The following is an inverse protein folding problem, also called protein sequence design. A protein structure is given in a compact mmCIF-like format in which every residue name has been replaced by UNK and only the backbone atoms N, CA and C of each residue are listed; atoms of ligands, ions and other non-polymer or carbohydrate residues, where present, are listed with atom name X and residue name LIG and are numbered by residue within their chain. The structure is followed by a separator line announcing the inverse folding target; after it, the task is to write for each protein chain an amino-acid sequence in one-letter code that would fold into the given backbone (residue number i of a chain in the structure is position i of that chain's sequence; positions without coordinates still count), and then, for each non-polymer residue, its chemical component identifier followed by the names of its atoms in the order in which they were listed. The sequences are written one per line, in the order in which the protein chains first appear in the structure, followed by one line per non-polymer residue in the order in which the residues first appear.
data_IF_591663380809
#
_entry.id   IF_591663380809
#
_cell.length_a   1.000
_cell.length_b   1.000
_cell.length_c   1.000
_cell.angle_alpha   90.00
_cell.angle_beta   90.00
_cell.angle_gamma   90.00
#
_symmetry.space_group_name_H-M   'P 1'
#
loop_
_entity.id
_entity.type
_entity.pdbx_description
1 polymer ?
#
# COMPACT_ATOMS: atom_id res chain seq x y z
N UNK A 1 23.47 22.10 24.96
CA UNK A 1 24.16 21.11 24.65
C UNK A 1 23.91 19.37 25.17
N UNK A 2 22.94 19.94 26.40
CA UNK A 2 22.52 18.73 26.84
C UNK A 2 21.45 18.59 26.38
N UNK A 3 20.24 18.75 26.02
CA UNK A 3 19.25 17.82 25.28
C UNK A 3 19.33 17.28 23.86
N UNK A 4 20.40 17.47 23.07
CA UNK A 4 20.71 16.79 22.36
C UNK A 4 21.54 15.20 22.18
N UNK A 5 22.46 15.25 23.56
CA UNK A 5 23.32 14.24 24.29
C UNK A 5 22.08 13.07 24.63
N UNK A 6 20.91 13.54 25.24
CA UNK A 6 19.68 12.58 25.84
C UNK A 6 18.83 11.66 24.66
N UNK A 7 19.22 12.52 24.11
CA UNK A 7 18.42 11.97 22.29
C UNK A 7 19.09 10.85 21.69
N UNK A 8 20.45 10.86 21.77
CA UNK A 8 21.70 9.93 21.45
C UNK A 8 21.92 8.80 22.43
N UNK A 9 21.74 8.89 23.52
CA UNK A 9 21.36 8.29 24.67
C UNK A 9 20.16 6.86 25.16
N UNK A 10 19.25 7.21 24.09
CA UNK A 10 18.38 6.23 23.76
C UNK A 10 18.97 4.55 23.05
N UNK A 11 19.00 4.11 24.00
CA UNK A 11 19.80 2.72 23.15
C UNK A 11 19.03 2.59 22.47
N UNK A 12 19.67 2.84 20.92
CA UNK A 12 19.01 2.12 19.91
C UNK A 12 18.48 0.88 20.02
N UNK A 13 16.94 0.11 20.59
CA UNK A 13 16.84 -0.33 20.93
C UNK A 13 16.52 -1.38 19.52
N UNK A 14 16.91 -2.57 19.12
CA UNK A 14 16.91 -3.27 17.61
C UNK A 14 15.94 -2.61 17.12
N UNK A 15 15.92 -1.55 15.79
CA UNK A 15 14.76 -1.36 15.41
C UNK A 15 14.51 -2.30 14.36
N UNK A 16 13.36 -3.01 14.47
CA UNK A 16 13.36 -4.15 13.62
C UNK A 16 13.07 -3.64 12.00
N UNK A 17 14.19 -4.18 11.50
CA UNK A 17 14.17 -3.81 10.10
C UNK A 17 13.22 -5.41 9.29
N UNK A 18 12.20 -4.71 9.00
CA UNK A 18 11.07 -6.08 8.20
C UNK A 18 10.78 -6.26 7.10
N UNK A 19 11.73 -5.46 6.44
CA UNK A 19 11.33 -5.89 4.94
C UNK A 19 13.02 -6.60 4.36
N UNK A 20 12.44 -7.03 2.96
CA UNK A 20 13.58 -7.83 2.63
C UNK A 20 14.90 -7.15 2.12
N UNK A 21 15.85 -7.39 1.89
CA UNK A 21 17.09 -7.11 1.30
C UNK A 21 16.99 -6.56 0.47
N UNK A 22 15.98 -6.42 -0.81
CA UNK A 22 15.92 -5.97 -1.82
C UNK A 22 15.44 -4.49 -1.50
N UNK A 23 14.89 -4.06 -0.54
CA UNK A 23 14.63 -2.48 0.02
C UNK A 23 16.27 -1.76 0.15
N UNK A 24 16.79 -2.47 1.20
CA UNK A 24 18.31 -2.17 1.13
C UNK A 24 18.87 -1.39 0.12
N UNK A 25 18.77 -2.01 -1.36
CA UNK A 25 19.67 -1.11 -2.51
C UNK A 25 18.98 -0.13 -2.57
N UNK A 26 17.54 0.31 -1.66
CA UNK A 26 17.53 2.35 -2.33
C UNK A 26 17.63 2.81 -1.13
N UNK A 27 17.56 1.75 0.50
CA UNK A 27 17.99 2.65 1.20
C UNK A 27 19.29 2.96 1.23
N UNK A 28 19.98 2.17 1.06
CA UNK A 28 21.67 2.33 1.50
C UNK A 28 22.70 3.71 0.77
N UNK A 29 22.17 4.05 0.12
CA UNK A 29 22.32 5.45 0.01
C UNK A 29 22.21 6.59 0.69
N UNK A 30 20.99 6.38 1.62
CA UNK A 30 20.59 7.45 2.71
C UNK A 30 21.45 7.18 4.17
N UNK A 31 22.01 5.85 4.35
CA UNK A 31 22.73 5.51 5.39
C UNK A 31 24.01 5.93 5.66
N UNK A 32 24.32 6.45 4.52
CA UNK A 32 25.76 8.02 4.75
C UNK A 32 25.10 9.34 5.20
N UNK A 33 23.79 9.40 5.30
CA UNK A 33 23.59 10.65 5.78
C UNK A 33 23.29 10.55 7.41
N UNK A 34 23.22 11.80 8.09
CA UNK A 34 22.62 12.03 9.43
C UNK A 34 21.41 11.12 9.24
N UNK A 35 20.92 10.91 10.40
CA UNK A 35 19.06 10.68 10.22
C UNK A 35 18.57 11.20 9.92
N UNK A 36 18.39 12.92 10.50
CA UNK A 36 17.32 13.84 9.97
C UNK A 36 17.50 14.21 8.75
N UNK A 37 18.61 14.15 8.09
CA UNK A 37 19.36 14.03 6.32
C UNK A 37 18.45 13.09 5.48
N UNK A 38 18.56 12.07 5.96
CA UNK A 38 18.14 10.71 5.94
C UNK A 38 16.57 10.94 5.45
N UNK A 39 15.98 11.33 6.64
CA UNK A 39 14.42 11.46 7.06
C UNK A 39 14.21 12.41 6.05
N UNK A 40 14.54 13.75 5.50
CA UNK A 40 14.13 14.90 4.86
C UNK A 40 14.36 14.18 3.33
N UNK A 41 15.35 13.19 2.87
CA UNK A 41 15.64 13.72 2.14
C UNK A 41 14.27 12.37 1.20
N UNK A 42 13.95 11.40 2.21
CA UNK A 42 13.01 10.23 2.21
C UNK A 42 11.71 10.77 1.83
N UNK A 43 11.16 11.91 2.61
CA UNK A 43 10.33 12.54 2.70
C UNK A 43 9.97 13.24 1.83
N UNK A 44 11.01 14.41 1.51
CA UNK A 44 10.51 14.52 0.21
C UNK A 44 10.52 14.36 -1.11
N UNK A 45 11.71 12.69 -1.39
CA UNK A 45 11.18 12.18 -2.36
C UNK A 45 9.80 11.08 -2.62
N UNK A 46 9.44 10.93 -1.34
CA UNK A 46 7.97 10.45 -1.41
C UNK A 46 6.99 11.13 -1.82
N UNK A 47 7.13 12.32 -1.39
CA UNK A 47 6.44 13.58 -1.39
C UNK A 47 5.88 14.21 -2.76
N UNK A 48 7.58 14.13 -3.39
CA UNK A 48 7.14 14.20 -4.70
C UNK A 48 6.83 13.48 -5.54
N UNK A 49 6.92 11.98 -5.47
CA UNK A 49 6.39 10.69 -6.35
C UNK A 49 5.14 10.92 -6.28
N UNK A 50 3.92 11.25 -4.92
CA UNK A 50 3.14 10.94 -4.93
C UNK A 50 2.25 12.44 -5.68
N UNK A 51 3.19 13.61 -5.77
CA UNK A 51 2.81 14.67 -6.07
C UNK A 51 2.56 14.48 -8.12
N UNK A 52 3.63 13.88 -8.49
CA UNK A 52 4.04 14.00 -9.71
C UNK A 52 2.95 12.96 -10.12
N UNK A 53 2.32 12.12 -9.26
CA UNK A 53 1.45 11.01 -9.87
C UNK A 53 -0.52 11.90 -9.71
N UNK A 54 -0.66 12.80 -8.74
CA UNK A 54 -2.13 13.16 -8.52
C UNK A 54 -1.99 14.76 -9.63
N UNK A 55 -0.57 15.53 -9.89
CA UNK A 55 -0.62 15.86 -11.24
C UNK A 55 -0.99 15.63 -12.25
N UNK A 56 -0.97 14.40 -12.23
CA UNK A 56 -1.20 13.85 -13.72
C UNK A 56 -2.52 13.81 -14.32
N UNK A 57 -3.51 14.50 -13.20
CA UNK A 57 -4.98 14.50 -13.41
C UNK A 57 -5.59 16.05 -13.12
N UNK A 58 -4.72 16.79 -12.20
CA UNK A 58 -5.36 17.96 -11.32
C UNK A 58 -3.99 18.93 -11.80
N UNK A 59 -4.43 20.10 -12.20
CA UNK A 59 -3.43 21.12 -12.15
C UNK A 59 -3.86 22.44 -11.21
N UNK A 60 -4.77 22.61 -10.37
CA UNK A 60 -5.17 23.66 -9.28
C UNK A 60 -4.52 23.57 -8.16
N UNK A 61 -3.75 24.55 -7.71
CA UNK A 61 -3.19 24.57 -6.65
C UNK A 61 -3.96 23.67 -5.42
N UNK A 62 -5.20 24.30 -4.87
CA UNK A 62 -5.53 23.58 -3.87
C UNK A 62 -5.65 22.12 -3.83
N UNK A 63 -6.49 21.93 -5.02
CA UNK A 63 -7.01 20.34 -4.81
C UNK A 63 -5.58 19.36 -5.17
N UNK A 64 -4.48 19.90 -5.33
CA UNK A 64 -2.88 19.47 -4.99
C UNK A 64 -2.81 19.41 -3.74
N UNK A 65 -3.20 20.48 -3.18
CA UNK A 65 -2.67 20.79 -1.87
C UNK A 65 -3.58 20.28 -0.78
N UNK A 66 -4.41 19.81 -1.17
CA UNK A 66 -5.93 19.27 0.17
C UNK A 66 -5.62 17.44 -0.32
N UNK A 67 -5.19 17.32 -1.62
CA UNK A 67 -4.63 15.62 -1.60
C UNK A 67 -3.45 15.49 -0.90
N UNK A 68 -2.24 16.33 -0.96
CA UNK A 68 -1.23 16.09 -0.47
C UNK A 68 -1.18 16.08 1.09
N UNK A 69 -2.46 16.72 1.33
CA UNK A 69 -2.72 16.99 2.84
C UNK A 69 -3.75 15.71 3.34
N UNK A 70 -3.79 14.78 2.46
CA UNK A 70 -4.67 13.76 3.02
C UNK A 70 -4.09 12.35 4.24
N UNK A 71 -4.96 12.16 4.70
CA UNK A 71 -4.20 11.92 6.16
C UNK A 71 -3.71 10.58 6.17
N UNK A 72 -3.29 9.80 5.08
CA UNK A 72 -2.11 8.60 4.40
C UNK A 72 -1.09 9.28 4.29
N UNK A 73 -1.18 10.56 3.75
CA UNK A 73 0.00 11.72 2.93
C UNK A 73 1.17 11.93 4.53
N UNK A 74 0.29 12.21 5.21
CA UNK A 74 0.27 12.99 6.66
C UNK A 74 0.89 12.18 7.51
N UNK A 75 0.26 11.21 7.77
CA UNK A 75 1.02 9.87 8.55
C UNK A 75 2.10 9.11 8.02
N UNK A 76 2.21 9.26 6.95
CA UNK A 76 3.47 9.01 5.60
C UNK A 76 4.84 9.66 6.01
N UNK A 77 4.48 10.88 5.85
CA UNK A 77 5.58 12.10 6.20
C UNK A 77 6.33 12.08 7.43
N UNK A 78 4.93 12.06 8.54
CA UNK A 78 5.36 12.38 9.96
C UNK A 78 5.94 11.14 10.62
N UNK A 79 5.64 10.12 10.57
CA UNK A 79 5.91 8.83 10.42
C UNK A 79 7.08 8.20 9.98
N UNK A 80 8.03 8.77 8.44
CA UNK A 80 8.72 8.20 7.84
C UNK A 80 8.83 7.03 7.16
N UNK A 81 7.48 6.94 6.88
CA UNK A 81 6.71 5.54 6.25
C UNK A 81 7.09 5.62 4.59
N UNK A 82 6.60 4.79 4.30
CA UNK A 82 7.39 4.20 2.68
C UNK A 82 5.75 4.14 1.96
N UNK A 83 4.81 4.22 2.23
CA UNK A 83 3.33 3.92 1.69
C UNK A 83 3.57 5.12 0.39
N UNK A 84 4.43 6.67 0.50
CA UNK A 84 4.40 7.28 -0.79
C UNK A 84 5.29 6.35 -1.75
N UNK A 85 6.31 5.55 -1.27
CA UNK A 85 7.21 5.09 -2.42
C UNK A 85 6.23 4.10 -2.58
N UNK A 86 5.90 2.97 -2.42
CA UNK A 86 4.46 2.34 -2.90
C UNK A 86 3.57 2.45 -3.76
N UNK A 87 2.94 4.16 -3.28
CA UNK A 87 2.14 4.36 -4.27
C UNK A 87 3.05 4.76 -5.62
N UNK A 88 4.20 5.67 -5.32
CA UNK A 88 4.71 5.66 -6.74
C UNK A 88 5.08 4.40 -7.79
N UNK A 89 5.48 3.17 -7.15
CA UNK A 89 5.26 1.88 -7.85
C UNK A 89 3.95 1.27 -8.64
N UNK A 90 2.92 1.17 -7.57
CA UNK A 90 1.75 0.71 -7.58
C UNK A 90 0.96 1.74 -8.70
N UNK A 91 0.82 2.88 -8.45
CA UNK A 91 0.45 3.82 -8.95
C UNK A 91 0.84 3.93 -10.84
N UNK A 92 2.15 4.39 -10.18
CA UNK A 92 3.26 4.43 -11.56
C UNK A 92 3.33 3.37 -12.70
N UNK A 93 2.85 2.12 -12.23
CA UNK A 93 2.58 1.05 -12.89
C UNK A 93 1.60 0.99 -13.50
N UNK A 94 0.16 1.26 -12.51
CA UNK A 94 -0.81 1.15 -13.22
C UNK A 94 -0.90 2.34 -14.23
N UNK A 95 -0.70 3.41 -14.42
CA UNK A 95 -0.43 4.75 -15.11
C UNK A 95 -0.11 4.03 -17.00
N UNK A 96 1.51 3.48 -16.27
CA UNK A 96 2.09 3.59 -17.50
C UNK A 96 1.79 1.81 -18.34
N UNK A 97 0.92 1.23 -17.59
CA UNK A 97 0.82 -0.12 -18.47
C UNK A 97 0.27 -0.48 -19.77
N UNK A 98 -0.68 0.37 -20.21
CA UNK A 98 -0.94 0.71 -21.48
C UNK A 98 0.44 1.44 -22.38
N UNK A 99 1.09 2.31 -22.00
CA UNK A 99 1.80 2.80 -22.46
C UNK A 99 3.29 2.74 -22.83
N UNK A 100 3.67 2.10 -21.79
CA UNK A 100 5.32 1.57 -21.33
C UNK A 100 4.73 0.31 -20.81
N UNK A 101 4.47 -0.86 -20.82
CA UNK A 101 3.99 -2.03 -20.23
C UNK A 101 5.52 -2.64 -19.58
N UNK A 102 6.64 -2.50 -20.24
CA UNK A 102 8.16 -2.78 -19.43
C UNK A 102 8.29 -2.10 -18.56
N UNK A 103 8.26 -0.90 -18.29
CA UNK A 103 8.60 0.58 -17.46
C UNK A 103 7.22 -0.33 -16.23
N UNK A 104 6.04 -0.08 -17.02
CA UNK A 104 5.17 -0.59 -15.94
C UNK A 104 5.41 -1.59 -15.26
N UNK A 105 6.21 -2.95 -15.51
CA UNK A 105 6.16 -3.90 -15.05
C UNK A 105 7.81 -3.77 -13.96
N UNK A 106 8.69 -3.03 -14.53
CA UNK A 106 9.69 -2.40 -13.93
C UNK A 106 9.12 -2.00 -12.04
N UNK A 107 8.14 -1.12 -12.42
CA UNK A 107 7.59 -0.85 -10.95
C UNK A 107 6.80 -1.34 -10.50
N UNK A 108 6.55 -2.48 -11.06
CA UNK A 108 5.23 -3.42 -10.09
C UNK A 108 6.50 -4.51 -9.38
N UNK A 109 7.70 -4.83 -10.15
CA UNK A 109 8.15 -5.99 -9.68
C UNK A 109 8.77 -5.36 -8.53
N UNK A 110 9.49 -3.72 -8.75
CA UNK A 110 10.23 -3.29 -7.79
C UNK A 110 9.18 -2.94 -6.17
N UNK A 111 8.24 -3.20 -6.21
CA UNK A 111 7.02 -2.78 -5.08
C UNK A 111 7.12 -4.13 -4.41
N UNK A 112 7.80 -5.58 -5.24
CA UNK A 112 8.31 -6.78 -4.19
C UNK A 112 9.09 -6.51 -2.96
N UNK A 113 9.66 -5.42 -2.52
CA UNK A 113 9.96 -5.36 -1.24
C UNK A 113 8.47 -4.89 -0.05
N UNK A 114 7.47 -5.05 -0.76
CA UNK A 114 5.93 -5.01 -0.13
C UNK A 114 5.42 -6.40 -0.69
N UNK A 115 5.98 -7.59 -0.39
CA UNK A 115 5.21 -8.40 -1.23
C UNK A 115 3.53 -8.39 -1.23
N UNK A 116 3.16 -8.29 0.11
CA UNK A 116 1.44 -8.39 0.34
C UNK A 116 0.76 -7.03 -0.78
N UNK A 117 1.39 -6.22 -0.74
CA UNK A 117 1.30 -5.44 -2.05
C UNK A 117 1.11 -5.97 -3.53
N UNK A 118 1.58 -6.63 -3.46
CA UNK A 118 2.33 -6.75 -4.59
C UNK A 118 1.05 -8.31 -5.07
N UNK A 119 0.44 -8.72 -4.25
CA UNK A 119 0.36 -10.25 -3.90
C UNK A 119 -1.12 -10.18 -5.44
N UNK A 120 -1.27 -9.50 -5.83
CA UNK A 120 -3.08 -9.79 -6.82
C UNK A 120 -2.38 -8.78 -8.16
N UNK A 121 -1.01 -8.30 -8.26
CA UNK A 121 -0.72 -7.31 -9.52
C UNK A 121 -0.92 -8.84 -10.51
N UNK A 122 0.29 -10.24 -10.65
CA UNK A 122 0.11 -10.97 -11.49
C UNK A 122 -0.89 -11.27 -11.73
N UNK A 123 -1.85 -11.70 -11.05
CA UNK A 123 -2.95 -12.36 -11.18
C UNK A 123 -4.12 -11.08 -12.42
N UNK A 124 -3.97 -9.58 -11.87
CA UNK A 124 -4.47 -8.39 -12.54
C UNK A 124 -4.28 -8.60 -13.80
N UNK A 125 -2.76 -8.62 -14.25
CA UNK A 125 -1.63 -8.55 -15.57
C UNK A 125 -2.34 -9.58 -16.07
N UNK A 126 -2.31 -10.93 -15.44
CA UNK A 126 -2.63 -12.51 -16.36
C UNK A 126 -4.06 -11.89 -17.04
N UNK A 127 -4.97 -11.95 -16.00
CA UNK A 127 -6.26 -11.83 -16.32
C UNK A 127 -6.60 -10.28 -17.63
N UNK A 128 -5.72 -9.33 -17.60
CA UNK A 128 -6.21 -8.24 -18.50
C UNK A 128 -4.82 -8.41 -19.56
N UNK A 129 -4.55 -9.75 -19.56
CA UNK A 129 -3.65 -10.15 -20.88
C UNK A 129 -2.24 -9.58 -20.78
N UNK A 130 -1.61 -8.39 -20.13
CA UNK A 130 -0.13 -7.74 -19.86
C UNK A 130 0.77 -8.39 -20.14
N UNK A 131 1.17 -9.29 -20.79
CA UNK A 131 2.26 -10.34 -20.79
C UNK A 131 3.45 -9.51 -20.88
N UNK A 132 3.86 -8.64 -21.43
CA UNK A 132 4.88 -8.12 -21.18
C UNK A 132 5.21 -7.26 -20.08
N UNK A 133 4.14 -6.48 -19.56
CA UNK A 133 4.56 -6.32 -17.90
C UNK A 133 4.53 -7.51 -16.86
N UNK A 134 3.81 -8.32 -17.01
CA UNK A 134 4.29 -9.79 -16.22
C UNK A 134 5.75 -9.83 -16.14
N UNK A 135 6.30 -9.92 -17.44
CA UNK A 135 7.23 -10.90 -17.86
C UNK A 135 8.23 -9.93 -17.17
N UNK A 136 8.44 -8.43 -17.23
CA UNK A 136 8.94 -7.45 -17.46
C UNK A 136 8.76 -7.34 -14.95
N UNK A 137 8.01 -7.36 -14.99
CA UNK A 137 7.72 -7.38 -13.22
C UNK A 137 8.72 -8.54 -13.01
N UNK A 138 8.23 -9.90 -13.54
CA UNK A 138 9.57 -10.94 -12.85
C UNK A 138 10.78 -11.04 -13.17
N UNK A 139 10.97 -10.74 -14.19
CA UNK A 139 12.56 -10.08 -14.21
C UNK A 139 13.49 -9.19 -12.94
N UNK A 140 12.27 -8.34 -13.26
CA UNK A 140 12.71 -7.03 -12.28
C UNK A 140 12.74 -7.54 -10.34
N UNK A 141 11.81 -8.49 -10.10
CA UNK A 141 11.67 -9.61 -9.05
C UNK A 141 13.12 -10.56 -9.14
N UNK A 142 13.74 -10.82 -9.91
CA UNK A 142 14.22 -11.90 -10.02
C UNK A 142 16.04 -10.76 -9.50
N UNK A 143 16.17 -9.93 -10.87
CA UNK A 143 16.94 -9.04 -10.63
C UNK A 143 17.20 -8.06 -9.29
N UNK A 144 16.37 -7.80 -8.59
CA UNK A 144 16.53 -7.55 -7.33
C UNK A 144 16.76 -8.15 -6.33
N UNK A 145 16.32 -9.72 -6.97
CA UNK A 145 16.43 -10.56 -5.46
C UNK A 145 18.18 -10.85 -5.58
N UNK A 146 18.83 -11.01 -6.92
CA UNK A 146 19.73 -11.90 -7.36
C UNK A 146 20.54 -10.46 -7.16
N UNK A 147 20.86 -9.33 -6.99
CA UNK A 147 21.59 -8.20 -6.58
C UNK A 147 21.65 -8.20 -5.48
N UNK A 148 20.70 -8.32 -4.65
CA UNK A 148 20.12 -7.68 -3.10
C UNK A 148 21.25 -9.42 -2.45
N UNK A 149 21.05 -10.31 -3.13
CA UNK A 149 21.91 -11.38 -2.54
C UNK A 149 23.03 -11.47 -2.85
N UNK A 150 23.40 -11.22 -3.65
CA UNK A 150 25.12 -10.77 -4.38
C UNK A 150 26.09 -9.86 -3.61
N UNK A 151 24.95 -8.72 -2.72
CA UNK A 151 25.96 -7.49 -2.18
C UNK A 151 25.95 -7.60 -0.86
N UNK A 152 24.37 -8.13 -0.11
CA UNK A 152 24.14 -8.90 1.08
C UNK A 152 24.60 -10.35 1.90
N UNK A 153 24.17 -11.05 0.82
CA UNK A 153 24.64 -12.40 0.83
C UNK A 153 23.44 -12.86 1.18
N UNK A 154 22.91 -14.33 1.14
CA UNK A 154 22.13 -15.24 1.16
C UNK A 154 21.47 -15.06 2.67
N UNK A 155 22.66 -14.69 3.50
CA UNK A 155 22.10 -15.12 4.67
C UNK A 155 21.14 -13.91 5.77
N UNK A 156 21.16 -12.95 4.75
CA UNK A 156 20.93 -11.18 4.99
C UNK A 156 18.75 -11.99 4.91
N UNK A 157 18.42 -12.95 3.60
CA UNK A 157 17.31 -13.75 2.82
C UNK A 157 16.92 -14.52 4.02
N UNK A 158 17.74 -15.64 4.48
CA UNK A 158 17.14 -16.54 5.46
C UNK A 158 16.74 -15.19 6.99
N UNK A 159 17.48 -14.46 7.20
CA UNK A 159 17.70 -13.49 8.46
C UNK A 159 16.07 -13.07 8.09
N UNK A 160 15.69 -12.14 7.39
CA UNK A 160 14.56 -11.40 7.10
C UNK A 160 13.13 -12.44 6.88
N UNK A 161 13.40 -14.05 6.52
CA UNK A 161 12.11 -15.00 6.92
C UNK A 161 12.33 -15.23 7.57
N UNK A 162 13.20 -15.37 8.97
CA UNK A 162 12.52 -15.57 10.43
C UNK A 162 12.53 -14.20 11.16
N UNK A 163 12.92 -13.19 10.71
CA UNK A 163 12.02 -11.63 11.21
C UNK A 163 10.42 -11.61 10.62
N UNK A 164 10.56 -12.21 9.51
CA UNK A 164 8.72 -12.06 9.17
C UNK A 164 7.78 -13.04 9.82
N UNK A 165 8.30 -14.33 10.24
CA UNK A 165 7.64 -14.70 11.36
C UNK A 165 7.47 -14.55 12.82
N UNK A 166 8.45 -13.95 13.76
CA UNK A 166 8.48 -13.18 14.39
C UNK A 166 7.71 -11.65 14.55
N UNK A 167 7.72 -11.09 13.15
CA UNK A 167 7.17 -9.83 13.36
C UNK A 167 5.18 -10.32 12.86
N UNK A 168 4.87 -11.34 12.44
CA UNK A 168 3.66 -12.12 12.73
C UNK A 168 3.19 -12.35 13.96
N UNK A 169 4.05 -12.43 14.72
CA UNK A 169 3.62 -13.40 16.31
C UNK A 169 3.68 -11.91 16.71
N UNK A 170 4.61 -10.83 16.67
CA UNK A 170 4.67 -9.57 17.49
C UNK A 170 3.21 -9.05 17.10
N UNK A 171 2.86 -9.07 15.76
CA UNK A 171 1.33 -8.10 15.60
C UNK A 171 0.85 -8.86 16.12
N UNK A 172 0.43 -10.63 15.75
CA UNK A 172 -0.22 -10.75 16.61
C UNK A 172 -0.83 -10.85 18.41
N UNK A 173 0.41 -10.08 19.05
CA UNK A 173 0.37 -10.00 20.54
C UNK A 173 0.48 -8.57 20.85
N UNK A 174 0.45 -7.34 19.82
CA UNK A 174 0.93 -6.15 20.00
C UNK A 174 -0.41 -5.37 20.31
N UNK A 175 -1.68 -6.06 19.94
CA UNK A 175 -3.00 -5.66 20.53
C UNK A 175 -3.45 -4.30 20.01
N UNK A 176 -4.34 -3.03 20.80
CA UNK A 176 -4.65 -2.08 20.11
C UNK A 176 -3.94 -1.44 19.63
N UNK A 177 -2.71 -1.15 20.23
CA UNK A 177 -1.57 -0.08 19.67
C UNK A 177 -1.42 -0.24 18.18
N UNK A 178 -1.27 -1.43 18.05
CA UNK A 178 -1.15 -1.96 16.12
C UNK A 178 -1.99 -1.82 15.69
N UNK A 179 -3.23 -2.74 15.98
CA UNK A 179 -4.44 -2.99 15.42
C UNK A 179 -5.41 -1.57 14.88
N UNK A 180 -5.48 -0.83 15.65
CA UNK A 180 -6.07 0.50 15.59
C UNK A 180 -5.65 0.99 13.77
N UNK A 181 -4.60 0.66 13.61
CA UNK A 181 -3.92 1.36 12.39
C UNK A 181 -4.50 0.71 11.06
N UNK A 182 -5.04 -0.24 11.21
CA UNK A 182 -4.61 -2.07 10.28
C UNK A 182 -6.62 -1.91 9.87
N UNK A 183 -7.11 -1.18 8.37
CA UNK A 183 -8.37 -1.06 8.40
C UNK A 183 -8.81 -2.66 7.52
N UNK A 184 -8.18 -3.90 7.91
CA UNK A 184 -8.08 -5.42 7.76
C UNK A 184 -9.30 -6.37 8.34
N UNK A 185 -9.92 -6.81 7.51
CA UNK A 185 -10.72 -8.03 7.77
C UNK A 185 -10.40 -8.99 8.85
N UNK A 186 -9.30 -9.28 9.15
CA UNK A 186 -8.57 -10.11 9.96
C UNK A 186 -8.20 -9.34 11.12
N UNK A 187 -7.48 -8.02 10.97
CA UNK A 187 -7.16 -7.00 12.25
C UNK A 187 -9.01 -6.56 13.03
N UNK A 188 -9.68 -6.38 12.11
CA UNK A 188 -11.34 -6.51 12.97
C UNK A 188 -11.69 -7.32 13.85
N UNK A 189 -11.44 -8.88 12.98
CA UNK A 189 -12.04 -9.63 14.14
C UNK A 189 -10.60 -10.25 15.05
N UNK A 190 -9.19 -9.49 15.21
CA UNK A 190 -8.39 -9.14 16.30
C UNK A 190 -9.33 -8.82 17.60
N UNK A 191 -9.32 -7.46 17.09
CA UNK A 191 -10.16 -6.28 17.95
C UNK A 191 -11.66 -7.23 18.73
N UNK A 192 -12.15 -7.70 17.94
CA UNK A 192 -13.15 -8.21 18.39
C UNK A 192 -13.06 -9.71 19.37
N UNK A 193 -11.30 -10.08 20.04
CA UNK A 193 -11.28 -10.86 20.81
C UNK A 193 -10.99 -12.72 20.25
N UNK A 194 -11.31 -12.40 18.66
CA UNK A 194 -11.18 -14.08 18.02
C UNK A 194 -9.56 -14.03 18.16
N UNK A 195 -8.82 -15.67 18.19
CA UNK A 195 -8.08 -16.15 18.11
C UNK A 195 -7.16 -15.92 16.82
N UNK A 196 -6.17 -16.11 16.01
CA UNK A 196 -5.33 -15.91 14.85
C UNK A 196 -6.18 -17.04 13.86
N UNK A 197 -6.41 -18.08 14.11
CA UNK A 197 -6.90 -19.17 13.49
C UNK A 197 -8.40 -18.35 12.93
N UNK A 198 -9.24 -18.05 13.96
CA UNK A 198 -10.93 -17.70 13.42
C UNK A 198 -10.63 -16.27 12.74
N UNK A 199 -9.78 -15.78 13.22
CA UNK A 199 -10.02 -14.48 12.33
C UNK A 199 -9.19 -14.42 10.60
N UNK A 200 -8.43 -15.67 10.52
CA UNK A 200 -8.03 -15.59 9.51
C UNK A 200 -9.03 -16.34 8.78
N UNK A 201 -9.67 -17.26 9.18
CA UNK A 201 -10.85 -18.17 8.38
C UNK A 201 -12.27 -16.87 8.35
N UNK A 202 -12.28 -16.10 9.25
CA UNK A 202 -13.32 -14.96 8.96
C UNK A 202 -13.26 -14.12 7.96
N UNK A 203 -11.73 -14.16 7.68
CA UNK A 203 -10.68 -13.01 6.66
C UNK A 203 -11.57 -13.21 5.33
N UNK A 204 -10.80 -14.97 5.47
CA UNK A 204 -10.85 -15.45 3.82
C UNK A 204 -12.41 -15.40 2.70
N UNK A 205 -13.23 -15.66 3.03
CA UNK A 205 -14.42 -14.87 2.71
C UNK A 205 -14.48 -13.76 1.64
N UNK A 206 -13.65 -12.78 2.55
CA UNK A 206 -13.24 -11.43 2.25
C UNK A 206 -12.43 -11.15 0.96
N UNK A 207 -11.27 -11.84 1.13
CA UNK A 207 -10.31 -12.23 0.30
C UNK A 207 -10.76 -12.67 -0.93
N UNK A 208 -11.51 -13.75 -0.86
CA UNK A 208 -12.16 -14.75 -2.07
C UNK A 208 -12.85 -13.49 -2.90
N UNK A 209 -13.61 -12.68 -1.86
CA UNK A 209 -14.85 -11.91 -2.74
C UNK A 209 -13.97 -10.71 -3.69
N UNK A 210 -13.01 -10.02 -2.73
CA UNK A 210 -12.07 -8.82 -3.50
C UNK A 210 -11.32 -10.19 -4.45
N UNK A 211 -10.92 -10.97 -4.59
CA UNK A 211 -10.03 -11.96 -5.57
C UNK A 211 -10.97 -11.68 -6.89
N UNK A 212 -11.69 -12.28 -6.23
CA UNK A 212 -13.04 -12.46 -7.43
C UNK A 212 -13.86 -10.91 -8.33
N UNK A 213 -13.52 -9.99 -7.56
CA UNK A 213 -13.49 -8.48 -8.55
C UNK A 213 -12.38 -8.69 -9.17
N UNK A 214 -10.99 -8.45 -8.85
CA UNK A 214 -10.11 -8.45 -9.60
C UNK A 214 -10.36 -9.32 -11.03
N UNK A 215 -10.49 -10.54 -10.99
CA UNK A 215 -10.72 -11.76 -11.95
C UNK A 215 -12.03 -10.69 -12.92
N UNK A 216 -13.00 -10.42 -12.38
CA UNK A 216 -14.28 -10.40 -13.10
C UNK A 216 -14.09 -8.46 -14.10
N UNK A 217 -13.38 -7.83 -13.43
CA UNK A 217 -13.07 -6.36 -13.27
C UNK A 217 -11.86 -6.67 -14.77
N UNK A 218 -10.77 -7.33 -14.39
CA UNK A 218 -10.15 -7.47 -15.21
C UNK A 218 -10.01 -7.82 -16.37
N UNK A 219 -10.87 -8.96 -16.30
CA UNK A 219 -10.63 -9.70 -18.02
C UNK A 219 -11.69 -8.72 -18.79
N UNK A 220 -12.29 -8.26 -18.47
CA UNK A 220 -13.14 -7.00 -19.26
C UNK A 220 -12.14 -6.29 -19.99
N UNK A 221 -11.87 -6.41 -21.32
CA UNK A 221 -11.40 -5.06 -22.23
C UNK A 221 -11.58 -3.96 -22.25
N UNK A 222 -12.93 -4.10 -22.49
CA UNK A 222 -13.45 -2.47 -22.35
C UNK A 222 -13.44 -1.48 -21.12
N UNK A 223 -13.27 -2.07 -20.02
CA UNK A 223 -13.58 -1.18 -18.47
C UNK A 223 -12.63 -0.38 -18.30
N UNK A 224 -12.66 0.94 -18.19
CA UNK A 224 -11.84 1.87 -17.89
C UNK A 224 -10.71 1.54 -17.01
N UNK A 225 -9.43 2.11 -17.18
CA UNK A 225 -8.44 1.69 -16.33
C UNK A 225 -7.78 2.00 -15.26
N UNK A 226 -8.71 3.17 -15.09
CA UNK A 226 -9.31 3.94 -13.56
C UNK A 226 -9.90 2.73 -12.40
N UNK A 227 -10.62 2.44 -13.29
CA UNK A 227 -11.70 1.15 -12.47
C UNK A 227 -10.79 0.01 -12.00
N UNK A 228 -10.36 -0.41 -13.24
CA UNK A 228 -9.29 -1.50 -12.96
C UNK A 228 -8.35 -1.44 -11.88
N UNK A 229 -7.16 -0.37 -12.12
CA UNK A 229 -6.79 0.37 -10.81
C UNK A 229 -7.43 0.22 -9.69
N UNK A 230 -8.43 1.16 -9.52
CA UNK A 230 -9.07 1.60 -8.04
C UNK A 230 -9.56 -0.03 -7.50
N UNK A 231 -9.97 -0.98 -8.31
CA UNK A 231 -10.65 -2.14 -7.95
C UNK A 231 -9.21 -3.21 -7.85
N UNK A 232 -8.41 -3.13 -8.64
CA UNK A 232 -6.98 -3.98 -7.65
C UNK A 232 -6.46 -3.63 -6.50
N UNK A 233 -6.52 -1.79 -6.05
CA UNK A 233 -5.18 -1.30 -5.06
C UNK A 233 -6.73 -2.29 -3.90
N UNK A 234 -7.64 -1.54 -3.92
CA UNK A 234 -8.78 -1.64 -2.71
C UNK A 234 -8.80 -3.44 -2.77
N UNK A 235 -8.69 -4.45 -2.98
CA UNK A 235 -8.65 -5.44 -3.43
C UNK A 235 -7.16 -6.34 -2.63
N UNK A 236 -6.15 -5.28 -2.85
CA UNK A 236 -4.73 -5.58 -2.26
C UNK A 236 -5.21 -5.63 -0.78
N UNK A 237 -6.12 -4.49 -0.49
CA UNK A 237 -6.16 -4.14 0.86
C UNK A 237 -7.18 -4.54 1.38
N UNK A 238 -8.18 -5.14 0.92
CA UNK A 238 -8.74 -6.58 1.64
C UNK A 238 -8.44 -7.88 1.31
N UNK A 239 -7.49 -8.12 0.87
CA UNK A 239 -6.52 -9.96 0.67
C UNK A 239 -4.90 -9.63 2.04
N UNK A 240 -4.71 -8.34 2.40
CA UNK A 240 -3.77 -8.39 2.95
C UNK A 240 -4.34 -8.36 4.21
N UNK A 241 -3.65 -9.40 5.52
CA UNK A 241 -3.93 -9.12 6.92
C UNK A 241 -3.78 -8.03 7.82
N UNK A 242 -2.52 -7.35 7.12
CA UNK A 242 -1.60 -6.19 8.00
C UNK A 242 -1.76 -5.26 6.92
N UNK A 243 -2.53 -4.94 6.36
CA UNK A 243 -2.73 -3.38 5.81
C UNK A 243 -2.06 -2.22 6.44
N UNK A 244 -1.50 -1.37 6.34
CA UNK A 244 -1.21 -0.26 7.39
C UNK A 244 -2.10 1.00 6.41
N UNK A 245 -2.46 1.88 7.75
CA UNK A 245 -3.01 2.86 7.40
C UNK A 245 -1.89 4.09 6.21
N UNK A 246 -0.83 4.22 6.85
CA UNK A 246 0.23 4.68 5.86
C UNK A 246 0.49 4.03 4.18
N UNK A 247 -0.08 3.31 4.09
CA UNK A 247 -0.17 2.91 2.79
C UNK A 247 -1.32 2.79 1.72
N UNK A 248 -2.17 3.64 2.55
CA UNK A 248 -3.34 3.92 1.36
C UNK A 248 -2.78 5.37 0.62
N UNK A 249 -2.08 5.91 1.03
CA UNK A 249 -1.19 6.92 0.01
C UNK A 249 -2.03 6.77 -1.27
N UNK A 250 -1.89 5.84 -2.21
CA UNK A 250 -2.14 4.91 -2.91
C UNK A 250 -3.73 5.53 -3.50
N UNK A 251 -4.06 5.50 -2.66
CA UNK A 251 -5.75 6.18 -2.55
C UNK A 251 -6.45 7.15 -3.24
N UNK A 252 -5.42 8.44 -2.70
CA UNK A 252 -5.40 9.68 -3.11
C UNK A 252 -5.09 9.98 -4.70
N UNK A 253 -4.28 8.92 -5.34
CA UNK A 253 -3.77 8.39 -7.16
C UNK A 253 -5.10 8.30 -7.44
N UNK A 254 -5.94 7.13 -6.87
CA UNK A 254 -7.02 6.70 -7.35
C UNK A 254 -7.96 7.38 -7.57
N UNK A 255 -8.51 8.28 -6.15
CA UNK A 255 -9.56 8.86 -6.54
C UNK A 255 -9.48 10.02 -7.44
N UNK A 256 -7.93 10.60 -7.36
CA UNK A 256 -8.00 11.96 -8.33
C UNK A 256 -8.21 11.61 -10.11
N UNK A 257 -8.23 10.13 -9.81
CA UNK A 257 -7.75 9.35 -11.68
C UNK A 257 -9.35 9.54 -11.66
N UNK A 258 -9.76 8.83 -10.74
CA UNK A 258 -11.54 8.88 -10.67
C UNK A 258 -12.49 9.66 -11.42
N UNK A 259 -12.22 10.66 -10.40
CA UNK A 259 -12.65 12.25 -10.85
C UNK A 259 -12.36 12.96 -11.47
N UNK A 260 -11.10 12.66 -12.24
CA UNK A 260 -10.78 13.18 -13.63
C UNK A 260 -11.31 13.22 -14.78
N UNK A 261 -11.57 11.71 -14.61
CA UNK A 261 -12.52 10.95 -15.87
C UNK A 261 -13.75 11.59 -15.72
N UNK A 262 -14.19 12.15 -14.83
CA UNK A 262 -15.71 13.03 -15.03
C UNK A 262 -16.79 11.15 -14.70
N UNK A 263 -16.47 10.15 -14.68
CA UNK A 263 -17.58 9.47 -14.56
C UNK A 263 -17.72 8.69 -13.53
N UNK A 264 -17.84 9.19 -12.36
CA UNK A 264 -18.03 9.15 -11.29
C UNK A 264 -19.27 9.21 -10.75
N UNK A 265 -20.12 7.86 -10.33
CA UNK A 265 -21.24 8.04 -9.38
C UNK A 265 -21.53 8.51 -8.06
N UNK A 266 -22.35 9.24 -7.43
CA UNK A 266 -22.26 9.91 -6.31
C UNK A 266 -21.66 8.80 -5.41
N UNK A 267 -22.00 7.78 -4.96
CA UNK A 267 -22.01 7.33 -3.92
C UNK A 267 -20.69 6.09 -4.24
N UNK A 268 -20.13 5.81 -5.70
CA UNK A 268 -19.12 5.62 -5.63
C UNK A 268 -17.83 7.03 -5.13
N UNK A 269 -18.16 8.18 -5.67
CA UNK A 269 -17.45 8.61 -4.98
C UNK A 269 -17.31 9.31 -3.60
N UNK A 270 -18.16 9.17 -2.95
CA UNK A 270 -18.20 8.86 -1.26
C UNK A 270 -17.75 7.85 -0.99
N UNK A 271 -17.99 6.46 -1.87
CA UNK A 271 -17.08 5.25 -0.70
C UNK A 271 -15.86 5.89 -1.45
N UNK A 272 -14.91 6.19 -2.63
CA UNK A 272 -13.58 6.72 -2.53
C UNK A 272 -13.02 7.23 -1.80
N UNK A 273 -13.96 8.86 -1.54
CA UNK A 273 -13.72 9.40 -0.23
C UNK A 273 -13.84 8.82 1.02
N UNK A 274 -14.44 8.18 1.34
CA UNK A 274 -14.19 7.43 2.24
C UNK A 274 -13.08 6.96 2.93
N UNK A 275 -12.76 5.86 1.78
CA UNK A 275 -11.70 5.43 1.53
C UNK A 275 -10.15 6.03 2.05
N UNK A 276 -10.56 7.63 1.34
CA UNK A 276 -9.15 8.66 1.57
C UNK A 276 -8.59 8.80 3.20
N UNK A 277 -10.37 8.77 3.57
CA UNK A 277 -10.21 9.76 4.85
C UNK A 277 -10.16 8.86 6.07
N UNK A 278 -10.15 7.29 5.24
CA UNK A 278 -10.22 6.14 6.15
C UNK A 278 -9.12 6.39 7.59
N UNK A 279 -7.77 6.40 7.09
CA UNK A 279 -6.57 6.83 8.27
C UNK A 279 -6.94 7.65 9.60
N UNK A 280 -7.63 8.56 9.30
CA UNK A 280 -8.24 9.15 10.84
C UNK A 280 -9.44 8.86 11.38
N UNK A 281 -10.09 8.12 10.21
CA UNK A 281 -11.36 7.39 10.77
C UNK A 281 -11.08 6.35 11.81
N UNK A 282 -10.44 5.33 11.07
CA UNK A 282 -9.50 4.44 12.25
C UNK A 282 -9.08 5.06 13.34
N UNK A 283 -8.69 5.70 14.12
CA UNK A 283 -7.89 6.49 15.38
C UNK A 283 -9.03 6.83 16.06
N UNK A 284 -10.34 7.00 15.37
CA UNK A 284 -11.35 7.68 16.12
C UNK A 284 -11.99 6.52 16.53
N UNK A 285 -12.66 5.42 15.42
CA UNK A 285 -13.66 4.90 15.52
C UNK A 285 -13.54 2.77 16.66
N UNK A 286 -12.21 3.48 16.44
CA UNK A 286 -11.33 1.87 16.75
C UNK A 286 -11.28 2.25 18.72
N UNK A 287 -10.50 3.70 18.90
CA UNK A 287 -10.41 3.95 20.17
C UNK A 287 -11.73 4.22 20.54
N UNK A 288 -12.46 5.12 20.43
CA UNK A 288 -13.61 5.90 20.66
C UNK A 288 -14.86 4.82 20.84
N UNK A 289 -15.25 4.44 19.76
CA UNK A 289 -16.43 3.13 19.52
C UNK A 289 -16.15 1.90 19.76
N UNK A 290 -14.98 1.32 19.80
CA UNK A 290 -14.40 -0.22 19.73
C UNK A 290 -15.34 -0.98 18.04
N UNK A 291 -15.01 -0.05 17.44
CA UNK A 291 -15.53 -0.31 16.48
C UNK A 291 -14.48 -0.17 14.71
N UNK A 292 -14.51 -1.67 14.36
CA UNK A 292 -13.22 -1.43 13.56
C UNK A 292 -14.23 -1.47 12.06
N UNK A 293 -14.20 -0.12 11.81
CA UNK A 293 -14.77 0.18 10.24
C UNK A 293 -14.17 -0.01 8.86
N UNK A 294 -12.67 -0.19 9.12
CA UNK A 294 -11.82 -0.67 8.24
C UNK A 294 -12.54 -1.41 6.98
N UNK A 295 -13.17 -2.34 7.43
CA UNK A 295 -13.27 -3.42 6.45
C UNK A 295 -14.42 -3.18 5.32
N UNK A 296 -15.48 -2.61 6.60
CA UNK A 296 -16.64 -2.00 6.04
C UNK A 296 -16.70 -1.16 4.78
N UNK A 297 -16.14 -0.28 5.04
CA UNK A 297 -15.51 1.20 3.81
C UNK A 297 -14.90 0.08 3.10
N UNK A 298 -13.97 -0.49 3.09
CA UNK A 298 -13.36 -0.63 1.99
C UNK A 298 -14.07 -2.22 1.01
N UNK A 299 -14.78 -2.72 1.48
CA UNK A 299 -16.01 -3.47 0.90
C UNK A 299 -16.51 -2.95 0.34
N UNK A 300 -17.79 -2.05 0.89
CA UNK A 300 -18.39 -1.17 0.38
C UNK A 300 -17.72 -0.63 -0.79
N UNK A 301 -16.69 0.50 -0.77
CA UNK A 301 -15.53 0.99 -1.60
C UNK A 301 -15.58 -0.17 -2.82
N UNK A 302 -15.23 -1.04 -2.99
CA UNK A 302 -14.51 -2.44 -3.61
C UNK A 302 -16.00 -2.70 -4.58
N UNK A 303 -17.12 -3.08 -4.00
CA UNK A 303 -18.34 -3.45 -4.09
C UNK A 303 -18.86 -1.88 -5.42
N UNK A 304 -18.57 -0.74 -4.56
CA UNK A 304 -19.00 0.68 -5.51
C UNK A 304 -18.51 0.85 -6.50
N UNK A 305 -17.39 0.69 -6.92
CA UNK A 305 -16.72 0.71 -7.82
C UNK A 305 -16.72 -0.64 -9.06
N UNK A 306 -16.86 -1.86 -8.53
CA UNK A 306 -16.52 -2.68 -9.35
C UNK A 306 -18.04 -3.15 -9.61
N UNK A 307 -19.58 -2.78 -9.34
CA UNK A 307 -20.72 -3.20 -9.96
C UNK A 307 -21.00 -2.43 -10.93
N UNK A 308 -20.27 -1.47 -12.19
CA UNK A 308 -20.26 -0.47 -13.33
C UNK A 308 -21.22 -1.92 -13.86
N UNK A 309 -22.20 -1.97 -14.38
CA UNK A 309 -22.86 -2.32 -15.16
C UNK A 309 -23.01 -1.05 -16.39
N UNK A 310 -21.99 -1.64 -17.63
CA UNK A 310 -21.97 -1.15 -18.96
C UNK A 310 -23.20 -0.95 -19.47
N UNK A 311 -24.16 0.37 -19.31
CA UNK A 311 -25.16 0.77 -20.27
C UNK A 311 -24.79 0.92 -21.82
#
# INVERSE_FOLDING_TARGET
MSALQDFAQLPLDFHNYSYPPSLLLLTLPLAFLPFIGAFVVWTIAGGLTVFALVRSFWQTRPALLAMAAAPATYLNATGGQNGALSAGFLGGGLLLLHRSPLIAGVLFGALSYKPHLGVLIPVALACGGHWRAFASAFVTVLLLVGVSAGLFGWGAWIAYGERLIMMGGILDAGGLEFWQRMPTPYVAARLYGFERKTALLLHLPVALYALSRVISVWRRPQELPSIKAAVLVLAIFLVTPYLWDYDMVIMIVIFAWRLHEGQLRAWEGSALALVVVLPYLLIIAVNVLNFAVGPLVLVFALWAVSTRKNY
#
